data_IF_019726546193
#
_entry.id   IF_019726546193
#
_cell.length_a   1.000
_cell.length_b   1.000
_cell.length_c   1.000
_cell.angle_alpha   90.00
_cell.angle_beta   90.00
_cell.angle_gamma   90.00
#
_symmetry.space_group_name_H-M   'P 1'
#
loop_
_entity.id
_entity.type
_entity.pdbx_description
1 polymer ?
#
# COMPACT_ATOMS: atom_id res chain seq x y z
N UNK A 1 17.13 4.44 -21.23
CA UNK A 1 15.78 3.84 -20.71
C UNK A 1 15.97 5.55 -19.88
N UNK A 2 14.92 6.51 -19.52
CA UNK A 2 15.03 7.65 -19.34
C UNK A 2 14.47 7.57 -17.49
N UNK A 3 15.53 6.94 -16.49
CA UNK A 3 15.45 6.96 -15.27
C UNK A 3 15.14 8.60 -14.08
N UNK A 4 14.27 7.86 -13.11
CA UNK A 4 13.73 8.77 -12.38
C UNK A 4 15.14 10.01 -11.95
N UNK A 5 14.59 11.00 -12.14
CA UNK A 5 16.16 11.53 -11.64
C UNK A 5 15.71 12.08 -9.43
N UNK A 6 15.80 11.14 -8.79
CA UNK A 6 15.35 10.94 -7.41
C UNK A 6 16.68 11.54 -7.10
N UNK A 7 16.86 13.08 -5.23
CA UNK A 7 17.89 12.65 -4.81
C UNK A 7 18.60 11.22 -3.75
N UNK A 8 19.57 10.89 -3.59
CA UNK A 8 19.97 9.60 -2.39
C UNK A 8 19.37 9.61 -1.20
N UNK A 9 18.84 10.80 -1.05
CA UNK A 9 18.20 11.26 0.42
C UNK A 9 17.71 12.60 0.27
N UNK A 10 15.80 12.46 0.67
CA UNK A 10 14.50 13.58 0.63
C UNK A 10 14.81 13.77 2.23
N UNK A 11 14.21 14.97 2.64
CA UNK A 11 13.67 14.81 3.48
C UNK A 11 12.56 16.55 3.52
N UNK A 12 11.86 16.21 4.45
CA UNK A 12 10.25 17.11 4.78
C UNK A 12 10.40 18.35 4.72
N UNK A 13 11.64 18.93 5.17
CA UNK A 13 12.12 20.23 5.58
C UNK A 13 12.36 20.80 4.43
N UNK A 14 13.52 20.31 3.16
CA UNK A 14 13.56 20.87 1.89
C UNK A 14 13.00 20.40 0.61
N UNK A 15 12.79 19.18 0.84
CA UNK A 15 11.81 18.06 -0.37
C UNK A 15 10.70 18.20 -0.73
N UNK A 16 10.51 18.25 -1.47
CA UNK A 16 8.65 17.90 -2.15
C UNK A 16 8.69 16.09 -2.13
N UNK A 17 8.58 15.31 -1.44
CA UNK A 17 8.15 14.18 -1.98
C UNK A 17 7.23 13.47 -2.68
N UNK A 18 6.27 14.43 -2.96
CA UNK A 18 4.89 14.06 -3.88
C UNK A 18 5.86 14.69 -5.22
N UNK A 19 6.70 15.39 -5.38
CA UNK A 19 7.44 16.05 -6.54
C UNK A 19 8.70 15.48 -7.01
N UNK A 20 9.01 15.27 -6.17
CA UNK A 20 10.19 14.82 -6.02
C UNK A 20 10.51 13.32 -6.29
N UNK A 21 9.62 12.47 -5.47
CA UNK A 21 10.15 10.68 -5.33
C UNK A 21 8.77 10.34 -6.02
N UNK A 22 7.39 10.57 -5.35
CA UNK A 22 6.28 9.82 -5.84
C UNK A 22 5.76 9.93 -7.44
N UNK A 23 5.75 11.12 -7.95
CA UNK A 23 5.08 11.54 -9.37
C UNK A 23 6.20 10.64 -10.51
N UNK A 24 7.90 11.20 -10.10
CA UNK A 24 8.51 10.97 -11.02
C UNK A 24 8.90 9.55 -11.00
N UNK A 25 8.90 8.84 -10.01
CA UNK A 25 8.91 7.28 -9.69
C UNK A 25 7.41 6.59 -10.51
N UNK A 26 6.47 7.12 -9.93
CA UNK A 26 5.07 6.41 -10.60
C UNK A 26 5.39 6.59 -11.97
N UNK A 27 5.20 7.42 -12.83
CA UNK A 27 5.43 7.92 -13.97
C UNK A 27 6.09 7.10 -14.82
N UNK A 28 7.33 6.55 -13.95
CA UNK A 28 8.59 5.46 -14.94
C UNK A 28 8.18 4.15 -14.53
N UNK A 29 7.79 3.81 -13.52
CA UNK A 29 6.99 2.32 -13.02
C UNK A 29 6.32 1.57 -13.52
N UNK A 30 6.28 0.03 -13.71
CA UNK A 30 5.56 -0.46 -14.14
C UNK A 30 4.81 -1.09 -13.07
N UNK A 31 5.11 -1.26 -12.02
CA UNK A 31 5.30 -1.74 -10.53
C UNK A 31 5.14 -1.09 -9.25
N UNK A 32 4.48 -0.90 -8.36
CA UNK A 32 4.93 -0.40 -6.93
C UNK A 32 4.80 -1.18 -5.80
N UNK A 33 5.47 -1.47 -5.07
CA UNK A 33 5.06 -2.37 -3.62
C UNK A 33 5.58 -1.25 -2.90
N UNK A 34 4.68 -1.37 -1.49
CA UNK A 34 4.40 -0.47 -0.06
C UNK A 34 4.43 -1.39 0.71
N UNK A 35 5.55 -0.90 1.58
CA UNK A 35 4.64 -1.15 3.11
C UNK A 35 5.36 -0.36 3.82
N UNK A 36 3.85 0.01 4.80
CA UNK A 36 3.77 1.24 5.78
C UNK A 36 2.74 0.56 6.69
N UNK A 37 3.52 1.45 7.77
CA UNK A 37 2.80 0.93 8.91
C UNK A 37 0.98 1.48 9.09
N UNK A 38 1.11 2.91 8.64
CA UNK A 38 -0.82 3.29 8.66
C UNK A 38 -0.54 4.11 7.35
N UNK A 39 -1.53 3.22 6.37
CA UNK A 39 -2.06 3.78 5.15
C UNK A 39 -3.80 4.81 5.26
N UNK A 40 -3.70 6.10 5.06
CA UNK A 40 -4.76 6.66 5.81
C UNK A 40 -4.53 7.59 4.17
N UNK A 41 -6.06 8.36 3.92
CA UNK A 41 -6.71 9.28 3.12
C UNK A 41 -5.77 10.33 2.24
N UNK A 42 -4.64 10.81 3.66
CA UNK A 42 -3.76 11.81 2.97
C UNK A 42 -2.87 11.38 1.53
N UNK A 43 -2.10 9.91 2.21
CA UNK A 43 -1.85 9.81 0.71
C UNK A 43 -1.59 9.23 -0.46
N UNK A 44 -3.19 9.24 -0.79
CA UNK A 44 -3.94 9.15 -1.83
C UNK A 44 -4.37 10.43 -2.29
N UNK A 45 -4.60 11.14 -1.86
CA UNK A 45 -5.20 13.04 -1.75
C UNK A 45 -3.78 13.57 -2.54
N UNK A 46 -2.63 13.36 -2.08
CA UNK A 46 -1.63 13.80 -2.70
C UNK A 46 -0.99 13.41 -3.91
N UNK A 47 -1.22 11.74 -4.08
CA UNK A 47 -0.94 10.78 -5.05
C UNK A 47 -1.71 10.44 -5.93
N UNK A 48 -2.95 11.50 -6.02
CA UNK A 48 -4.06 11.04 -7.34
C UNK A 48 -3.60 10.72 -8.47
N UNK A 49 -3.14 11.98 -8.99
CA UNK A 49 -2.56 12.36 -9.86
C UNK A 49 -1.42 10.91 -10.69
N UNK A 50 -0.49 11.02 -9.82
CA UNK A 50 0.12 10.36 -10.55
C UNK A 50 -0.02 8.77 -10.09
N UNK A 51 -1.22 8.19 -9.84
CA UNK A 51 -1.76 6.86 -9.73
C UNK A 51 -2.59 6.53 -10.13
N UNK A 52 -3.54 7.84 -10.89
CA UNK A 52 -3.98 7.70 -12.24
C UNK A 52 -3.92 7.59 -13.57
N UNK A 53 -2.21 8.63 -13.72
CA UNK A 53 -1.44 8.02 -14.93
C UNK A 53 -0.90 6.75 -14.93
N UNK A 54 -0.30 6.16 -13.30
CA UNK A 54 0.26 4.45 -13.08
C UNK A 54 -0.85 3.97 -13.47
N UNK A 55 -2.14 4.26 -13.51
CA UNK A 55 -3.27 3.26 -13.11
C UNK A 55 -3.31 2.81 -15.10
N UNK A 56 -3.39 4.19 -15.83
CA UNK A 56 -3.66 4.37 -17.10
C UNK A 56 -2.98 3.50 -18.02
N UNK A 57 -1.70 3.66 -17.26
CA UNK A 57 -0.47 2.61 -18.12
C UNK A 57 -0.36 1.31 -17.69
N UNK A 58 -1.25 0.55 -16.93
CA UNK A 58 -2.06 -0.64 -16.36
C UNK A 58 -0.50 -0.82 -14.99
N UNK A 59 -0.06 0.24 -14.48
CA UNK A 59 0.85 0.06 -13.81
C UNK A 59 -0.16 -1.21 -12.36
N UNK A 60 0.40 -1.74 -11.61
CA UNK A 60 0.14 -2.84 -10.41
C UNK A 60 0.80 -1.86 -9.01
N UNK A 61 -0.01 -2.31 -7.79
CA UNK A 61 0.47 -1.48 -6.97
C UNK A 61 -0.08 -3.05 -5.97
N UNK A 62 0.60 -3.29 -5.14
CA UNK A 62 1.12 -4.01 -3.45
C UNK A 62 1.02 -3.07 -2.50
N UNK A 63 0.19 -3.61 -1.68
CA UNK A 63 0.31 -2.57 -0.47
C UNK A 63 0.27 -3.47 1.10
N UNK A 64 1.11 -3.45 1.01
CA UNK A 64 0.79 -3.98 2.92
C UNK A 64 0.87 -2.84 4.07
N UNK A 65 0.34 -2.89 5.09
CA UNK A 65 -0.53 -1.90 5.99
C UNK A 65 -0.92 -2.53 7.36
N UNK A 66 -0.68 -1.72 8.37
CA UNK A 66 -1.83 -1.91 9.41
C UNK A 66 -2.72 -1.79 9.77
N UNK A 67 -3.83 -2.78 10.10
CA UNK A 67 -5.10 -2.19 9.77
C UNK A 67 -5.12 -1.42 11.53
N UNK A 68 -6.49 -0.76 11.16
CA UNK A 68 -6.72 -0.16 12.65
C UNK A 68 -7.61 -0.96 13.72
N UNK A 69 -7.00 -1.31 14.44
CA UNK A 69 -7.46 -2.47 15.33
C UNK A 69 -7.99 -1.57 16.98
N UNK A 70 -8.92 -2.25 17.85
CA UNK A 70 -8.39 -2.04 18.89
C UNK A 70 -7.19 -2.62 19.59
N UNK A 71 -7.32 -2.32 20.65
CA UNK A 71 -6.62 -3.61 21.30
C UNK A 71 -7.17 -5.00 21.80
N UNK A 72 -8.09 -4.98 22.12
CA UNK A 72 -8.86 -6.63 22.32
C UNK A 72 -9.49 -7.11 20.77
N UNK A 73 -9.64 -6.47 19.46
CA UNK A 73 -9.35 -6.67 18.80
C UNK A 73 -7.87 -7.41 17.95
N UNK A 74 -7.26 -6.98 18.29
CA UNK A 74 -5.94 -7.33 18.36
C UNK A 74 -5.26 -8.55 18.89
N UNK A 75 -5.53 -8.80 20.31
CA UNK A 75 -5.42 -9.62 21.16
C UNK A 75 -5.93 -11.17 20.85
N UNK A 76 -7.42 -10.61 20.13
CA UNK A 76 -8.69 -11.62 19.87
C UNK A 76 -8.20 -12.13 18.58
N UNK A 77 -7.40 -11.41 17.38
CA UNK A 77 -7.06 -11.96 16.37
C UNK A 77 -5.15 -12.70 16.99
N UNK A 78 -4.74 -12.16 17.31
CA UNK A 78 -3.20 -12.88 17.64
C UNK A 78 -4.05 -14.41 18.19
N UNK A 79 -4.29 -14.47 18.88
CA UNK A 79 -5.08 -14.99 20.35
C UNK A 79 -5.54 -16.59 19.35
N UNK A 80 -6.16 -16.28 18.35
CA UNK A 80 -7.21 -17.17 17.53
C UNK A 80 -6.50 -18.41 16.77
N UNK A 81 -6.51 -19.47 16.54
CA UNK A 81 -6.11 -20.60 16.11
C UNK A 81 -6.31 -20.21 15.04
N UNK A 82 -5.71 -20.86 13.86
CA UNK A 82 -5.67 -20.50 12.49
C UNK A 82 -6.78 -21.20 11.63
N UNK A 83 -7.49 -22.34 12.55
CA UNK A 83 -8.48 -23.28 11.83
C UNK A 83 -10.06 -22.11 12.59
N UNK A 84 -10.43 -21.52 13.48
CA UNK A 84 -11.57 -21.18 13.82
C UNK A 84 -12.09 -20.40 12.54
N UNK A 85 -11.62 -19.48 11.47
CA UNK A 85 -11.94 -18.27 11.57
C UNK A 85 -12.63 -16.94 12.18
N UNK A 86 -12.52 -17.31 13.25
CA UNK A 86 -13.11 -16.06 14.40
C UNK A 86 -12.22 -14.65 14.27
N UNK A 87 -10.50 -14.99 14.09
CA UNK A 87 -9.51 -13.85 13.54
C UNK A 87 -9.82 -13.10 12.49
N UNK A 88 -10.57 -13.94 11.36
CA UNK A 88 -11.23 -13.22 10.22
C UNK A 88 -12.39 -12.40 10.41
N UNK A 89 -12.99 -12.91 11.06
CA UNK A 89 -14.94 -12.72 11.27
C UNK A 89 -14.44 -11.31 11.68
N UNK A 90 -13.44 -10.81 13.10
CA UNK A 90 -13.10 -9.70 13.82
C UNK A 90 -12.61 -8.74 12.97
N UNK A 91 -12.05 -9.05 12.25
CA UNK A 91 -11.08 -8.10 11.53
C UNK A 91 -11.71 -7.39 10.16
N UNK A 92 -12.80 -8.62 9.91
CA UNK A 92 -14.03 -8.12 8.84
C UNK A 92 -14.63 -7.29 9.41
N UNK A 93 -15.13 -7.25 11.18
CA UNK A 93 -15.96 -5.89 11.33
C UNK A 93 -15.34 -4.98 11.95
N UNK A 94 -14.12 -4.95 12.05
CA UNK A 94 -13.30 -4.01 12.56
C UNK A 94 -12.98 -2.70 11.21
N UNK A 95 -12.36 -3.77 9.75
CA UNK A 95 -12.40 -2.74 8.59
C UNK A 95 -13.63 -2.51 7.97
N UNK A 96 -14.98 -2.83 8.30
CA UNK A 96 -16.09 -2.40 7.62
C UNK A 96 -16.35 -0.61 8.73
N UNK A 97 -16.29 -1.06 9.70
CA UNK A 97 -15.86 0.53 10.51
C UNK A 97 -14.96 1.52 9.88
N UNK A 98 -14.13 1.01 9.74
CA UNK A 98 -12.73 1.88 9.25
C UNK A 98 -13.58 2.23 7.75
N UNK A 99 -13.79 1.89 6.78
CA UNK A 99 -14.43 2.22 5.67
C UNK A 99 -15.34 3.27 6.24
N UNK A 100 -16.52 2.62 7.23
CA UNK A 100 -17.00 4.46 7.28
C UNK A 100 -16.47 5.74 7.91
N UNK A 101 -15.25 5.39 8.86
CA UNK A 101 -14.43 6.38 8.67
C UNK A 101 -13.81 6.94 8.02
N UNK A 102 -13.36 6.27 7.11
CA UNK A 102 -12.38 7.02 5.37
C UNK A 102 -13.57 7.44 4.73
N UNK A 103 -14.91 6.93 4.57
CA UNK A 103 -16.07 7.64 3.82
C UNK A 103 -16.59 9.26 4.17
N UNK A 104 -15.89 9.25 5.97
CA UNK A 104 -16.12 10.77 6.38
C UNK A 104 -14.66 11.58 6.07
N UNK A 105 -13.87 11.21 5.68
CA UNK A 105 -12.33 12.12 6.07
C UNK A 105 -12.12 12.15 4.52
N UNK A 106 -12.59 11.25 3.44
CA UNK A 106 -11.92 11.16 2.38
C UNK A 106 -12.89 12.20 1.45
N UNK A 107 -12.18 12.95 0.44
CA UNK A 107 -12.41 13.93 -0.60
C UNK A 107 -13.57 12.51 -1.73
N UNK A 108 -14.82 13.37 -2.15
CA UNK A 108 -15.59 12.16 -2.97
C UNK A 108 -14.99 12.11 -3.53
N UNK A 109 -13.89 12.31 -4.63
CA UNK A 109 -12.88 12.16 -5.73
C UNK A 109 -12.11 11.36 -5.50
N UNK A 110 -11.47 11.06 -4.63
CA UNK A 110 -10.46 10.47 -3.73
C UNK A 110 -10.42 9.07 -3.33
N UNK A 111 -11.77 9.01 -2.63
CA UNK A 111 -12.56 7.60 -2.26
C UNK A 111 -12.85 6.97 -3.80
N UNK A 112 -13.49 7.97 -4.54
CA UNK A 112 -13.87 7.27 -6.43
C UNK A 112 -12.68 6.51 -6.67
N UNK A 113 -11.60 7.14 -6.95
CA UNK A 113 -10.13 7.09 -7.38
C UNK A 113 -9.60 5.20 -6.78
N UNK A 114 -9.85 5.59 -5.12
CA UNK A 114 -9.72 4.41 -4.91
C UNK A 114 -9.92 2.91 -4.89
N UNK A 115 -11.10 3.44 -4.94
CA UNK A 115 -12.37 2.46 -5.09
C UNK A 115 -12.63 1.83 -6.66
N UNK A 116 -12.21 2.43 -7.62
CA UNK A 116 -11.85 1.78 -8.52
C UNK A 116 -10.56 1.34 -8.79
N UNK A 117 -9.62 1.63 -8.28
CA UNK A 117 -8.35 0.86 -8.15
C UNK A 117 -8.54 -0.01 -7.68
N UNK A 118 -9.10 -0.45 -6.59
CA UNK A 118 -8.93 -1.54 -5.38
C UNK A 118 -10.13 -2.82 -6.46
N UNK A 119 -10.81 -2.37 -7.73
CA UNK A 119 -12.05 -2.98 -7.87
C UNK A 119 -11.60 -3.25 -9.21
N UNK A 120 -10.59 -2.38 -10.17
CA UNK A 120 -9.52 -2.99 -11.42
C UNK A 120 -8.33 -4.00 -10.72
N UNK A 121 -8.18 -4.11 -9.67
CA UNK A 121 -6.70 -5.02 -9.37
C UNK A 121 -6.17 -4.18 -9.71
N UNK A 122 -5.95 -2.51 -9.93
CA UNK A 122 -4.91 -1.79 -9.61
C UNK A 122 -4.19 -1.93 -8.36
N UNK A 123 -4.75 -1.92 -7.76
CA UNK A 123 -4.81 -1.56 -6.29
C UNK A 123 -4.62 -3.28 -5.28
N UNK A 124 -3.37 -4.24 -5.28
CA UNK A 124 -3.89 -5.18 -4.16
C UNK A 124 -3.19 -4.76 -2.91
N UNK A 125 -4.24 -5.21 -1.45
CA UNK A 125 -4.11 -4.85 -0.10
C UNK A 125 -3.90 -5.75 0.66
N UNK A 126 -3.25 -5.72 1.45
CA UNK A 126 -3.10 -6.53 2.62
C UNK A 126 -2.71 -6.42 3.90
N UNK A 127 -3.45 -7.10 4.34
CA UNK A 127 -3.08 -6.18 6.71
C UNK A 127 -2.12 -7.38 7.19
N UNK A 128 -1.29 -6.49 7.72
CA UNK A 128 0.12 -7.16 8.35
C UNK A 128 -0.38 -6.66 10.22
N UNK A 129 -0.59 -7.63 10.80
CA UNK A 129 -1.03 -7.81 12.03
C UNK A 129 0.30 -8.38 13.18
N UNK A 130 1.45 -8.04 13.69
CA UNK A 130 2.43 -8.34 14.85
C UNK A 130 2.04 -9.38 15.59
N UNK A 131 2.41 -10.56 15.53
CA UNK A 131 2.22 -11.96 16.40
C UNK A 131 3.71 -12.58 16.65
N UNK A 132 3.72 -13.43 17.69
CA UNK A 132 4.53 -14.11 18.41
C UNK A 132 5.67 -13.36 18.97
N UNK A 133 7.13 -12.68 19.00
CA UNK A 133 7.90 -11.88 19.22
C UNK A 133 7.68 -10.52 19.27
N UNK A 134 6.77 -10.16 18.37
CA UNK A 134 6.29 -8.60 17.66
C UNK A 134 4.15 -8.47 18.11
N UNK A 135 4.36 -9.63 19.58
CA UNK A 135 2.72 -9.18 19.70
C UNK A 135 2.21 -7.92 20.26
N UNK A 136 2.93 -7.32 20.96
CA UNK A 136 3.14 -5.88 21.79
C UNK A 136 3.23 -5.02 20.55
N UNK A 137 3.67 -4.72 19.35
CA UNK A 137 4.18 -3.83 18.26
C UNK A 137 3.15 -3.92 17.07
N UNK A 138 2.87 -2.67 16.62
CA UNK A 138 2.29 -2.40 15.34
C UNK A 138 3.06 -3.02 14.64
N UNK A 139 2.55 -2.99 12.75
CA UNK A 139 3.45 -3.12 11.83
C UNK A 139 3.74 -1.66 11.14
N UNK A 140 5.26 -1.64 11.60
CA UNK A 140 5.22 0.22 11.54
C UNK A 140 6.47 0.47 10.74
N UNK A 141 6.68 -0.56 10.08
CA UNK A 141 7.24 -0.28 8.32
C UNK A 141 7.27 0.64 7.58
N UNK A 142 8.50 1.42 7.24
CA UNK A 142 7.89 2.69 5.37
C UNK A 142 8.90 2.36 4.58
N UNK A 143 8.86 1.41 3.53
CA UNK A 143 9.33 1.45 2.89
C UNK A 143 9.07 1.25 1.43
N UNK A 144 8.81 1.40 0.40
CA UNK A 144 8.55 0.81 -1.19
C UNK A 144 9.78 0.87 -1.93
N UNK A 145 9.01 0.29 -3.29
CA UNK A 145 9.85 -0.20 -4.24
C UNK A 145 9.32 0.16 -5.58
N UNK A 146 9.53 0.97 -6.42
CA UNK A 146 8.94 1.07 -7.97
C UNK A 146 9.95 -0.09 -8.71
N UNK A 147 9.60 -0.43 -9.86
CA UNK A 147 10.05 -1.55 -10.90
C UNK A 147 9.31 -1.14 -12.32
N UNK A 148 10.63 -1.27 -13.00
CA UNK A 148 10.44 -1.12 -14.69
C UNK A 148 11.49 -1.57 -15.21
N UNK A 149 11.23 -3.48 -16.11
CA UNK A 149 11.49 -3.95 -16.38
C UNK A 149 12.18 -4.69 -15.40
N UNK A 150 13.47 -4.94 -15.41
CA UNK A 150 14.91 -5.74 -14.34
C UNK A 150 15.23 -4.37 -13.45
N UNK A 151 14.83 -3.42 -13.83
CA UNK A 151 15.18 -1.99 -12.85
C UNK A 151 14.00 -1.52 -11.81
N UNK A 152 15.02 -0.88 -10.58
CA UNK A 152 13.97 -1.22 -9.45
C UNK A 152 14.55 0.34 -8.72
N UNK A 153 13.63 0.92 -7.57
CA UNK A 153 14.59 2.18 -7.04
C UNK A 153 13.25 1.30 -6.13
N UNK A 154 14.06 1.66 -5.23
CA UNK A 154 13.63 1.18 -3.59
C UNK A 154 13.83 2.77 -2.60
N UNK A 155 12.92 3.00 -1.38
CA UNK A 155 13.17 4.13 -0.61
C UNK A 155 12.72 3.23 0.94
N UNK A 156 13.16 3.81 2.27
CA UNK A 156 12.81 3.43 3.16
C UNK A 156 12.95 4.45 4.58
N UNK A 157 12.05 5.34 5.22
CA UNK A 157 12.35 6.02 5.99
C UNK A 157 11.58 6.10 7.41
N UNK A 158 11.27 7.11 7.62
CA UNK A 158 9.97 7.68 8.30
C UNK A 158 8.72 7.68 8.21
N UNK A 159 8.67 8.20 7.30
CA UNK A 159 7.02 8.74 6.54
C UNK A 159 6.01 7.79 6.67
N UNK A 160 4.99 8.33 7.35
CA UNK A 160 3.73 7.63 6.97
C UNK A 160 2.92 7.79 5.80
N UNK A 161 2.11 7.22 4.81
CA UNK A 161 1.14 7.74 4.26
C UNK A 161 -0.37 8.01 5.01
N UNK A 162 -0.34 9.69 5.38
CA UNK A 162 -0.50 10.18 6.27
C UNK A 162 -0.26 11.68 5.56
N UNK A 163 -1.29 12.37 6.02
CA UNK A 163 -1.38 14.25 6.20
C UNK A 163 -0.70 14.07 7.20
N UNK A 164 -0.24 13.96 7.86
CA UNK A 164 0.46 14.45 8.80
C UNK A 164 2.04 13.82 8.72
N UNK A 165 2.21 12.76 8.08
CA UNK A 165 3.40 12.50 7.69
C UNK A 165 4.38 13.39 6.50
N UNK A 166 3.49 13.79 5.88
CA UNK A 166 3.96 14.93 4.65
C UNK A 166 4.45 16.03 5.30
N UNK A 167 3.63 16.24 6.93
CA UNK A 167 3.97 17.86 7.58
C UNK A 167 4.91 17.66 9.04
N UNK A 168 4.73 16.41 8.89
CA UNK A 168 6.49 16.17 10.43
C UNK A 168 8.13 16.17 9.45
N UNK A 169 8.77 16.41 10.78
CA UNK A 169 9.99 16.05 9.65
C UNK A 169 10.27 14.98 9.57
N UNK A 170 10.25 14.04 8.71
CA UNK A 170 10.57 13.19 8.16
C UNK A 170 12.04 13.22 7.29
N UNK A 171 12.43 11.96 7.28
CA UNK A 171 13.75 11.53 6.22
C UNK A 171 13.79 10.19 5.51
N UNK A 172 13.71 10.25 3.94
CA UNK A 172 14.06 9.12 2.96
C UNK A 172 15.68 8.88 2.60
N UNK A 173 15.79 7.58 2.72
CA UNK A 173 16.96 7.09 1.86
C UNK A 173 16.61 6.26 0.22
N UNK A 174 17.13 6.25 -0.44
CA UNK A 174 16.56 6.19 -2.05
C UNK A 174 18.05 5.26 -2.13
N UNK A 175 17.72 3.71 -2.98
CA UNK A 175 18.28 3.06 -3.39
C UNK A 175 18.18 2.92 -4.95
N UNK A 176 19.08 2.33 -5.49
CA UNK A 176 18.57 2.47 -7.12
C UNK A 176 19.43 1.09 -8.22
N UNK A 177 18.83 0.26 -8.74
CA UNK A 177 20.04 -0.85 -9.52
C UNK A 177 20.83 -0.41 -9.97
N UNK A 178 21.04 1.25 -11.03
CA UNK A 178 21.61 1.36 -11.92
C UNK A 178 22.92 2.36 -11.49
N UNK A 179 22.84 2.00 -10.18
CA UNK A 179 24.03 3.12 -9.50
C UNK A 179 24.68 2.37 -8.00
N UNK A 180 25.04 1.18 -8.44
CA UNK A 180 25.59 0.51 -7.22
C UNK A 180 24.92 0.68 -6.15
N UNK A 181 24.06 0.56 -5.87
CA UNK A 181 23.37 0.36 -4.77
C UNK A 181 22.13 -1.06 -4.94
N UNK A 182 22.17 -1.85 -5.46
CA UNK A 182 21.73 -2.97 -5.85
C UNK A 182 21.16 -3.75 -4.57
N UNK A 183 22.36 -4.06 -3.57
CA UNK A 183 21.90 -4.76 -2.67
C UNK A 183 20.76 -4.51 -1.92
N UNK A 184 20.96 -3.30 -1.64
CA UNK A 184 19.49 -2.43 -0.79
C UNK A 184 18.40 -2.36 -1.48
N UNK A 185 18.04 -2.85 -2.53
CA UNK A 185 17.11 -2.94 -3.64
C UNK A 185 16.87 -4.44 -3.18
N UNK A 186 17.06 -5.22 -3.31
CA UNK A 186 17.60 -7.03 -3.36
C UNK A 186 17.12 -7.18 -1.62
N UNK A 187 17.55 -6.68 -0.91
CA UNK A 187 17.31 -6.67 0.45
C UNK A 187 15.78 -6.16 0.56
N UNK A 188 15.19 -4.86 0.77
CA UNK A 188 13.99 -4.69 0.57
C UNK A 188 12.85 -5.57 -0.18
N UNK A 189 13.29 -5.81 -1.52
CA UNK A 189 12.31 -7.18 -2.19
C UNK A 189 12.39 -8.12 -1.46
N UNK A 190 13.52 -8.65 -1.11
CA UNK A 190 13.56 -9.61 -0.16
C UNK A 190 12.51 -10.03 1.11
N UNK A 191 12.56 -8.93 1.64
CA UNK A 191 11.71 -8.31 2.66
C UNK A 191 10.51 -8.55 2.52
N UNK A 192 10.08 -7.51 1.14
CA UNK A 192 8.87 -7.22 0.84
C UNK A 192 7.86 -8.86 0.36
N UNK A 193 8.32 -9.26 -0.34
CA UNK A 193 8.59 -10.74 -1.24
C UNK A 193 8.03 -11.60 0.33
N UNK A 194 9.19 -11.83 1.06
CA UNK A 194 8.60 -12.58 2.30
C UNK A 194 7.40 -12.20 3.22
N UNK A 195 7.05 -10.91 3.69
CA UNK A 195 6.00 -10.45 4.28
C UNK A 195 4.75 -10.98 3.15
N UNK A 196 4.86 -10.16 2.08
CA UNK A 196 3.23 -10.43 1.01
C UNK A 196 3.28 -12.36 0.99
N UNK A 197 4.18 -13.18 0.73
CA UNK A 197 4.27 -14.78 0.72
C UNK A 197 3.36 -15.18 2.27
N UNK A 198 3.92 -14.68 3.35
CA UNK A 198 3.85 -14.96 4.54
C UNK A 198 4.20 -15.65 5.18
N UNK A 199 5.68 -15.47 4.86
CA UNK A 199 6.73 -16.14 5.26
C UNK A 199 7.40 -15.91 6.37
N UNK A 200 7.05 -14.63 6.94
CA UNK A 200 7.17 -13.98 8.30
C UNK A 200 6.57 -14.17 9.23
N UNK A 201 7.34 -15.04 10.40
CA UNK A 201 6.45 -16.03 11.27
C UNK A 201 5.76 -15.29 12.39
N UNK A 202 6.61 -13.79 12.64
CA UNK A 202 5.66 -12.90 13.09
C UNK A 202 4.99 -12.24 12.95
N UNK A 203 4.58 -12.71 11.84
CA UNK A 203 3.26 -11.42 11.32
C UNK A 203 2.29 -12.40 11.02
N UNK A 204 0.75 -12.04 10.93
CA UNK A 204 -0.19 -12.40 10.47
C UNK A 204 -0.78 -11.70 9.24
N UNK A 205 -0.68 -12.34 7.94
CA UNK A 205 -1.01 -11.45 7.06
C UNK A 205 -2.38 -11.81 6.40
N UNK A 206 -3.40 -10.93 6.32
CA UNK A 206 -4.72 -11.39 5.58
C UNK A 206 -5.16 -10.40 4.26
N UNK A 207 -5.73 -10.83 3.49
CA UNK A 207 -6.52 -9.81 2.47
C UNK A 207 -7.49 -9.46 2.79
N UNK A 208 -7.73 -8.37 2.36
CA UNK A 208 -8.96 -8.17 2.33
C UNK A 208 -10.15 -8.66 2.07
N UNK A 209 -11.00 -8.88 3.13
CA UNK A 209 -12.38 -9.64 3.10
C UNK A 209 -13.25 -9.06 2.36
N UNK A 210 -13.99 -10.08 1.62
CA UNK A 210 -15.02 -9.76 0.82
C UNK A 210 -16.05 -8.82 0.56
N UNK A 211 -16.59 -8.92 2.49
CA UNK A 211 -17.60 -8.28 2.44
C UNK A 211 -17.01 -6.62 2.50
N UNK A 212 -15.69 -6.09 3.40
CA UNK A 212 -15.19 -4.86 2.86
C UNK A 212 -14.54 -4.73 1.63
N UNK A 213 -14.18 -5.50 0.52
CA UNK A 213 -14.45 -5.03 -0.94
C UNK A 213 -15.58 -4.06 -1.47
N UNK A 214 -16.69 -5.40 -1.35
CA UNK A 214 -17.86 -4.92 -1.84
C UNK A 214 -18.18 -3.60 -1.04
N UNK A 215 -18.05 -3.47 0.27
CA UNK A 215 -18.80 -2.01 1.17
C UNK A 215 -17.71 -0.69 0.23
N UNK A 216 -15.75 -1.22 -0.15
CA UNK A 216 -15.49 0.13 -0.79
C UNK A 216 -15.80 0.31 -2.17
N UNK A 217 -16.46 -0.75 -3.16
CA UNK A 217 -16.97 -0.71 -4.18
C UNK A 217 -18.74 0.18 -4.14
N UNK A 218 -18.86 0.25 -3.46
CA UNK A 218 -20.21 1.04 -3.39
C UNK A 218 -19.85 2.64 -3.40
N UNK A 219 -18.60 2.75 -2.68
CA UNK A 219 -18.62 4.27 -2.87
C UNK A 219 -17.55 4.53 -4.68
N UNK A 220 -18.02 4.03 -5.54
CA UNK A 220 -17.30 4.26 -6.95
C UNK A 220 -18.85 5.01 -7.37
N UNK A 221 -18.21 5.82 -7.92
CA UNK A 221 -19.11 6.91 -8.82
C UNK A 221 -19.26 6.01 -10.12
N UNK A 222 -20.45 6.46 -10.72
CA UNK A 222 -20.26 5.77 -12.49
C UNK A 222 -19.12 5.82 -13.43
N UNK A 223 -19.02 7.10 -12.91
CA UNK A 223 -17.24 7.49 -14.06
C UNK A 223 -16.07 7.41 -13.36
N UNK A 224 -15.60 6.55 -13.85
CA UNK A 224 -14.11 6.04 -13.98
C UNK A 224 -12.99 7.32 -14.15
N UNK A 225 -12.60 7.47 -13.11
CA UNK A 225 -11.12 9.07 -12.91
C UNK A 225 -10.58 8.77 -14.01
N UNK A 226 -10.06 7.38 -14.14
CA UNK A 226 -8.79 6.85 -15.28
C UNK A 226 -9.21 6.06 -16.30
N UNK A 227 -8.18 6.04 -17.74
CA UNK A 227 -8.55 5.05 -18.82
C UNK A 227 -8.01 3.79 -18.42
N UNK A 228 -8.53 2.92 -18.74
CA UNK A 228 -7.63 1.25 -18.90
C UNK A 228 -7.16 1.40 -20.05
N UNK A 229 -5.59 0.58 -19.92
CA UNK A 229 -5.04 -0.05 -21.48
C UNK A 229 -5.97 -0.22 -22.05
N UNK A 230 -6.21 -0.44 -23.55
CA UNK A 230 -6.91 -1.05 -24.23
C UNK A 230 -6.55 -2.62 -24.41
N UNK A 231 -7.67 -3.53 -24.25
CA UNK A 231 -7.39 -4.91 -23.92
C UNK A 231 -7.46 -4.84 -22.41
N UNK A 232 -7.56 -4.76 -21.35
CA UNK A 232 -7.16 -4.93 -20.14
C UNK A 232 -8.42 -5.85 -19.77
N UNK A 233 -8.49 -7.26 -19.91
CA UNK A 233 -9.35 -7.94 -19.47
C UNK A 233 -9.58 -7.24 -17.69
N UNK A 234 -11.27 -6.96 -17.35
CA UNK A 234 -11.38 -7.10 -15.57
C UNK A 234 -10.80 -8.38 -15.02
N UNK A 235 -9.80 -8.14 -14.44
CA UNK A 235 -9.45 -9.30 -13.18
C UNK A 235 -10.78 -9.43 -12.85
N UNK A 236 -10.71 -10.99 -13.41
CA UNK A 236 -12.16 -11.74 -12.73
C UNK A 236 -11.39 -12.53 -11.48
N UNK A 237 -11.56 -12.16 -10.22
CA UNK A 237 -10.98 -12.43 -8.78
C UNK A 237 -11.04 -13.98 -9.19
N UNK A 238 -10.46 -15.01 -9.67
CA UNK A 238 -10.32 -16.12 -9.39
C UNK A 238 -9.98 -15.87 -7.57
N UNK A 239 -11.16 -16.52 -6.88
CA UNK A 239 -11.32 -17.21 -5.29
C UNK A 239 -10.68 -18.35 -6.18
N UNK A 240 -9.01 -18.63 -4.91
CA UNK A 240 -8.94 -20.00 -5.00
C UNK A 240 -9.06 -20.04 -3.59
N UNK A 241 -10.11 -21.04 -3.44
CA UNK A 241 -10.24 -21.91 -2.59
C UNK A 241 -9.50 -22.14 -1.35
#
# INVERSE_FOLDING_TARGET
MDYPKVKVCLDTSEDNLIDELYTPCLKWAERFDRGVGYFTTGWLTYNVAGLSDFASRGGKMRLITSPILSTEDTDAIIGAENQDGSAFLRLEAALLENVEILKQEMEADIINAFSWMLYDGIIDMRFAIPCEKLEEGDFHDKFGIFYKGNDALSFSGSINDSKHGFQNYESIKVFKTWVGTQEYVDADTARFEKIWNRKDRNLKIFTIPQAVKNKIFELRSPDRPYSLPAGSSKWVHQDIA
#
